data_IF_203828353839
#
_entry.id   IF_203828353839
#
_cell.length_a   1.000
_cell.length_b   1.000
_cell.length_c   1.000
_cell.angle_alpha   90.00
_cell.angle_beta   90.00
_cell.angle_gamma   90.00
#
_symmetry.space_group_name_H-M   'P 1'
#
loop_
_entity.id
_entity.type
_entity.pdbx_description
1 polymer ?
#
# COMPACT_ATOMS: atom_id res chain seq x y z
N UNK A 1 32.83 -58.54 -15.49
CA UNK A 1 32.21 -57.38 -15.03
C UNK A 1 31.64 -56.18 -15.52
N UNK A 2 30.97 -56.51 -16.98
CA UNK A 2 31.36 -55.18 -17.56
C UNK A 2 29.99 -55.22 -18.96
N UNK A 3 29.57 -56.37 -18.86
CA UNK A 3 27.96 -56.41 -20.01
C UNK A 3 26.98 -55.78 -18.87
N UNK A 4 26.93 -56.18 -17.35
CA UNK A 4 25.67 -55.23 -16.90
C UNK A 4 25.62 -53.78 -16.46
N UNK A 5 26.87 -53.69 -16.61
CA UNK A 5 27.44 -52.22 -16.56
C UNK A 5 26.64 -51.14 -17.68
N UNK A 6 26.70 -51.93 -18.88
CA UNK A 6 26.12 -51.34 -20.34
C UNK A 6 25.16 -50.99 -20.72
N UNK A 7 24.48 -51.91 -19.92
CA UNK A 7 22.53 -52.27 -20.16
C UNK A 7 22.22 -50.88 -19.27
N UNK A 8 22.83 -50.91 -18.19
CA UNK A 8 22.23 -49.95 -17.32
C UNK A 8 22.41 -48.69 -17.12
N UNK A 9 23.53 -48.48 -18.15
CA UNK A 9 23.95 -46.65 -18.94
C UNK A 9 22.91 -46.54 -19.96
N UNK A 10 22.42 -47.68 -20.75
CA UNK A 10 21.58 -47.48 -21.93
C UNK A 10 20.29 -47.06 -21.66
N UNK A 11 19.76 -47.55 -20.10
CA UNK A 11 18.77 -47.17 -19.75
C UNK A 11 18.34 -45.97 -19.35
N UNK A 12 19.38 -46.01 -18.41
CA UNK A 12 19.73 -43.96 -17.52
C UNK A 12 19.44 -43.05 -18.65
N UNK A 13 20.46 -43.55 -20.14
CA UNK A 13 20.45 -42.44 -20.76
C UNK A 13 19.26 -42.22 -22.04
N UNK A 14 18.21 -42.56 -21.66
CA UNK A 14 16.90 -42.90 -22.50
C UNK A 14 15.92 -42.55 -21.59
N UNK A 15 15.98 -42.34 -19.96
CA UNK A 15 14.41 -41.98 -19.19
C UNK A 15 14.54 -40.57 -18.96
N UNK A 16 14.70 -39.69 -20.27
CA UNK A 16 14.21 -38.19 -20.37
C UNK A 16 14.21 -37.96 -21.39
N UNK A 17 12.78 -37.77 -21.80
CA UNK A 17 12.19 -37.41 -23.13
C UNK A 17 12.40 -35.91 -23.62
N UNK A 18 13.03 -35.73 -24.62
CA UNK A 18 13.77 -34.33 -25.07
C UNK A 18 12.52 -33.33 -25.52
N UNK A 19 12.04 -32.76 -24.38
CA UNK A 19 11.01 -32.11 -24.57
C UNK A 19 11.09 -31.27 -23.29
N UNK A 20 11.91 -30.49 -23.32
CA UNK A 20 12.41 -28.78 -23.02
C UNK A 20 13.05 -28.34 -24.30
N UNK A 21 13.39 -28.08 -25.56
CA UNK A 21 13.51 -27.16 -25.84
C UNK A 21 13.41 -25.84 -25.66
N UNK A 22 14.35 -25.04 -25.46
CA UNK A 22 14.41 -23.73 -24.91
C UNK A 22 14.78 -22.95 -23.47
N UNK A 23 15.87 -23.59 -22.76
CA UNK A 23 16.37 -22.98 -21.69
C UNK A 23 17.74 -22.41 -21.77
N UNK A 24 18.08 -21.27 -22.22
CA UNK A 24 19.47 -20.94 -22.39
C UNK A 24 20.15 -20.41 -21.27
N UNK A 25 21.41 -21.18 -20.87
CA UNK A 25 21.81 -20.63 -19.28
C UNK A 25 22.15 -19.39 -19.26
N UNK A 26 22.60 -18.93 -20.44
CA UNK A 26 22.79 -17.35 -20.11
C UNK A 26 21.12 -16.41 -19.68
N UNK A 27 19.92 -16.68 -19.83
CA UNK A 27 18.74 -16.65 -19.25
C UNK A 27 19.06 -16.72 -17.55
N UNK A 28 19.24 -17.12 -16.91
CA UNK A 28 20.12 -17.10 -15.47
C UNK A 28 20.65 -15.74 -15.21
N UNK A 29 21.65 -15.13 -15.74
CA UNK A 29 22.05 -13.67 -16.05
C UNK A 29 21.68 -12.47 -17.01
N UNK A 30 20.45 -12.76 -17.26
CA UNK A 30 20.30 -11.54 -18.29
C UNK A 30 18.85 -10.93 -17.01
N UNK A 31 18.79 -10.79 -15.76
CA UNK A 31 17.83 -10.28 -14.82
C UNK A 31 18.56 -8.87 -15.11
N UNK A 32 18.69 -8.09 -15.89
CA UNK A 32 18.45 -6.71 -15.77
C UNK A 32 17.97 -6.07 -17.76
N UNK A 33 16.71 -6.41 -17.28
CA UNK A 33 15.88 -5.15 -18.12
C UNK A 33 14.10 -5.15 -17.54
N UNK A 34 14.27 -3.85 -16.79
CA UNK A 34 12.54 -3.39 -16.35
C UNK A 34 11.72 -3.53 -17.03
N UNK A 35 10.77 -4.44 -17.15
CA UNK A 35 9.61 -4.30 -17.09
C UNK A 35 9.04 -2.75 -16.97
N UNK A 36 9.50 -1.53 -17.14
CA UNK A 36 8.59 -0.41 -17.19
C UNK A 36 7.45 -0.84 -18.09
N UNK A 37 6.26 -1.69 -18.25
CA UNK A 37 5.27 -0.84 -18.78
C UNK A 37 5.14 0.13 -18.34
N UNK A 38 4.93 1.02 -20.10
CA UNK A 38 4.85 2.07 -20.80
C UNK A 38 3.83 2.57 -20.26
N UNK A 39 4.06 3.88 -19.45
CA UNK A 39 2.87 4.51 -18.42
C UNK A 39 1.51 4.77 -19.49
N UNK A 40 0.05 4.31 -19.26
CA UNK A 40 -0.82 3.98 -20.03
C UNK A 40 -0.71 5.75 -20.87
N UNK A 41 -1.11 5.59 -21.86
CA UNK A 41 -1.48 6.79 -22.96
C UNK A 41 -2.25 7.92 -22.21
N UNK A 42 -1.96 9.06 -22.42
CA UNK A 42 -2.94 10.43 -21.19
C UNK A 42 -3.71 10.42 -21.70
N UNK A 43 -4.24 9.68 -22.81
CA UNK A 43 -5.48 9.64 -23.36
C UNK A 43 -6.57 8.63 -22.94
N UNK A 44 -6.22 7.91 -22.61
CA UNK A 44 -7.85 6.34 -22.11
C UNK A 44 -7.68 6.73 -20.96
N UNK A 45 -7.30 8.07 -19.51
CA UNK A 45 -7.97 8.50 -19.20
C UNK A 45 -9.00 9.40 -19.08
N UNK A 46 -9.98 9.09 -19.53
CA UNK A 46 -11.40 10.00 -19.29
C UNK A 46 -12.78 9.24 -18.27
N UNK A 47 -12.30 8.45 -17.83
CA UNK A 47 -13.20 7.77 -16.76
C UNK A 47 -12.97 7.39 -15.50
N UNK A 48 -11.94 8.48 -14.83
CA UNK A 48 -12.03 8.52 -13.50
C UNK A 48 -13.02 9.45 -13.10
N UNK A 49 -13.86 9.33 -11.89
CA UNK A 49 -14.62 10.23 -11.39
C UNK A 49 -13.62 10.53 -10.17
N UNK A 50 -13.60 11.51 -10.78
CA UNK A 50 -12.95 12.43 -9.49
C UNK A 50 -13.46 12.63 -8.04
N UNK A 51 -13.43 11.77 -7.26
CA UNK A 51 -14.12 11.29 -6.01
C UNK A 51 -13.46 12.44 -5.10
N UNK A 52 -14.29 13.91 -4.65
CA UNK A 52 -13.37 14.84 -4.22
C UNK A 52 -13.53 13.87 -2.58
N UNK A 53 -12.36 13.79 -1.62
CA UNK A 53 -12.51 13.43 -0.53
C UNK A 53 -12.46 13.93 0.55
N UNK A 54 -13.35 13.25 1.34
CA UNK A 54 -14.23 13.61 2.33
C UNK A 54 -13.82 12.86 3.93
N UNK A 55 -14.06 13.76 4.67
CA UNK A 55 -13.07 13.32 5.89
C UNK A 55 -14.08 11.99 6.47
N UNK A 56 -15.48 11.98 6.07
CA UNK A 56 -15.84 10.67 6.61
C UNK A 56 -15.70 9.09 6.37
N UNK A 57 -14.77 8.83 5.11
CA UNK A 57 -14.31 8.32 4.06
C UNK A 57 -15.86 7.88 3.02
N UNK A 58 -15.15 7.78 2.16
CA UNK A 58 -16.39 7.78 0.99
C UNK A 58 -17.71 6.91 1.21
N UNK A 59 -18.81 7.06 0.46
CA UNK A 59 -20.08 6.40 0.42
C UNK A 59 -19.98 4.63 0.12
N UNK A 60 -18.99 4.23 0.35
CA UNK A 60 -18.90 2.46 0.29
C UNK A 60 -18.63 2.33 -0.84
N UNK A 61 -18.42 3.16 -2.07
CA UNK A 61 -17.78 3.03 -3.12
C UNK A 61 -15.89 2.82 -3.72
N UNK A 62 -15.51 3.51 -2.87
CA UNK A 62 -14.12 3.47 -2.71
C UNK A 62 -13.54 4.31 -0.94
N UNK A 63 -13.75 3.59 -0.29
CA UNK A 63 -13.19 3.86 0.97
C UNK A 63 -11.49 4.57 1.02
N UNK A 64 -11.06 5.33 0.65
CA UNK A 64 -9.86 6.23 0.73
C UNK A 64 -9.72 7.16 1.16
N UNK A 65 -8.84 7.35 2.36
CA UNK A 65 -8.55 8.05 3.14
C UNK A 65 -7.30 8.69 2.71
N UNK A 66 -6.98 9.88 1.98
CA UNK A 66 -5.48 9.95 0.99
C UNK A 66 -4.99 10.70 2.47
N UNK A 67 -3.56 10.56 2.48
CA UNK A 67 -2.99 11.32 3.58
C UNK A 67 -1.85 11.85 2.62
N UNK A 68 -0.95 13.42 3.40
CA UNK A 68 -1.69 13.68 4.76
C UNK A 68 -2.95 14.55 4.20
N UNK A 69 -4.03 14.90 3.14
CA UNK A 69 -5.01 15.74 3.14
C UNK A 69 -5.65 15.14 4.18
N UNK A 70 -6.50 14.42 4.49
CA UNK A 70 -7.12 14.25 5.74
C UNK A 70 -6.97 13.85 6.98
N UNK A 71 -5.42 14.28 7.21
CA UNK A 71 -5.09 15.24 8.47
C UNK A 71 -5.57 16.34 8.71
N UNK A 72 -6.21 17.57 8.35
CA UNK A 72 -6.99 18.44 8.53
C UNK A 72 -8.46 18.13 9.50
N UNK A 73 -9.13 17.15 9.09
CA UNK A 73 -10.57 16.92 9.69
C UNK A 73 -10.23 17.31 11.02
N UNK A 74 -11.38 16.81 11.32
CA UNK A 74 -11.86 16.62 12.79
C UNK A 74 -11.06 15.01 13.14
N UNK A 75 -10.43 15.13 14.75
CA UNK A 75 -10.41 14.31 15.78
C UNK A 75 -11.46 13.13 15.92
N UNK A 76 -11.52 11.52 16.62
CA UNK A 76 -13.11 11.25 16.77
C UNK A 76 -13.91 11.97 17.35
N UNK A 77 -14.69 11.69 17.17
CA UNK A 77 -16.26 12.08 18.59
C UNK A 77 -16.21 12.01 19.92
N UNK A 78 -16.62 12.75 20.88
CA UNK A 78 -16.28 12.00 22.04
C UNK A 78 -18.13 11.80 22.56
N UNK A 79 -18.87 12.67 21.54
CA UNK A 79 -20.24 12.30 22.05
C UNK A 79 -20.74 12.33 20.98
N UNK A 80 -22.51 11.95 21.19
CA UNK A 80 -23.63 11.61 19.75
C UNK A 80 -24.28 10.48 20.12
N UNK A 81 -25.55 10.86 19.57
CA UNK A 81 -26.09 9.26 19.37
C UNK A 81 -25.89 8.64 18.22
N UNK A 82 -25.57 7.34 18.64
CA UNK A 82 -24.80 6.68 17.84
C UNK A 82 -25.41 4.98 18.80
N UNK A 83 -26.12 4.29 18.03
CA UNK A 83 -27.10 2.96 18.89
C UNK A 83 -26.32 1.97 19.31
N UNK A 84 -24.60 2.09 18.60
CA UNK A 84 -23.28 0.78 18.90
C UNK A 84 -22.31 1.79 19.05
N UNK A 85 -22.06 2.33 20.06
CA UNK A 85 -20.77 2.86 21.02
C UNK A 85 -19.79 2.22 21.27
N UNK A 86 -18.66 1.44 20.21
CA UNK A 86 -17.67 1.03 21.35
C UNK A 86 -16.23 2.27 21.43
N UNK A 87 -16.05 2.52 22.49
CA UNK A 87 -15.26 3.92 22.75
C UNK A 87 -13.90 3.11 22.76
N UNK A 88 -12.83 3.91 22.20
CA UNK A 88 -10.99 3.04 22.17
C UNK A 88 -10.49 4.00 22.36
N UNK A 89 -9.33 3.95 22.84
CA UNK A 89 -8.29 4.66 22.12
C UNK A 89 -7.82 5.35 20.75
N UNK A 90 -8.12 6.59 20.66
CA UNK A 90 -7.78 7.14 19.14
C UNK A 90 -6.91 7.73 19.23
N UNK A 91 -5.90 8.11 18.44
CA UNK A 91 -4.89 8.56 17.83
C UNK A 91 -5.21 9.60 16.62
N UNK A 92 -5.22 10.33 16.56
CA UNK A 92 -5.45 12.24 15.33
C UNK A 92 -4.60 13.20 15.53
N UNK A 93 -4.47 13.78 14.43
CA UNK A 93 -3.50 14.54 14.36
C UNK A 93 -4.66 15.70 14.25
N UNK A 94 -3.68 16.82 15.51
CA UNK A 94 -4.28 17.94 16.15
C UNK A 94 -3.03 19.18 15.13
N UNK A 95 -4.55 19.78 14.21
CA UNK A 95 -3.86 20.79 13.41
C UNK A 95 -3.47 22.18 14.30
N UNK A 96 -4.02 22.14 15.00
CA UNK A 96 -3.59 23.72 16.35
C UNK A 96 -2.44 23.31 17.31
N UNK A 97 -1.91 21.94 17.56
CA UNK A 97 -0.45 21.76 18.25
C UNK A 97 0.26 21.10 17.21
N UNK A 98 -0.33 20.90 16.15
CA UNK A 98 0.73 20.42 15.36
C UNK A 98 1.73 19.04 15.86
N UNK A 99 0.48 17.75 16.37
CA UNK A 99 0.78 16.92 16.90
C UNK A 99 -0.16 15.94 16.89
N UNK A 100 0.71 14.70 17.06
CA UNK A 100 -0.57 13.19 16.64
C UNK A 100 -1.04 13.06 18.67
N UNK A 101 -2.38 13.51 18.94
CA UNK A 101 -2.54 13.16 20.09
C UNK A 101 -4.01 12.11 19.83
N UNK A 102 -4.14 11.63 21.63
CA UNK A 102 -4.69 10.61 21.64
C UNK A 102 -6.15 11.54 22.47
N UNK A 103 -7.38 10.61 22.12
CA UNK A 103 -8.93 10.19 23.06
C UNK A 103 -8.91 9.00 23.18
N UNK A 104 -10.23 9.28 23.94
CA UNK A 104 -11.01 8.05 23.96
C UNK A 104 -12.01 8.33 23.46
N UNK A 105 -12.45 7.74 22.06
CA UNK A 105 -13.56 8.03 20.69
C UNK A 105 -14.40 7.21 19.99
N UNK A 106 -14.82 7.64 19.28
CA UNK A 106 -15.82 6.66 18.09
C UNK A 106 -14.88 6.69 17.03
N UNK A 107 -14.21 5.40 16.49
CA UNK A 107 -14.10 5.05 15.15
C UNK A 107 -14.83 5.56 14.21
N UNK A 108 -14.51 6.42 12.92
CA UNK A 108 -15.38 6.85 12.36
C UNK A 108 -14.85 7.90 11.28
N UNK A 109 -13.98 8.32 11.17
CA UNK A 109 -13.72 9.83 10.23
C UNK A 109 -11.94 9.64 10.08
N UNK A 110 -11.26 9.97 8.53
CA UNK A 110 -9.92 9.78 8.39
C UNK A 110 -9.06 10.62 9.23
N UNK A 111 -9.13 11.09 10.03
CA UNK A 111 -7.98 11.95 11.14
C UNK A 111 -8.73 10.63 12.14
N UNK A 112 -8.40 9.48 11.72
CA UNK A 112 -8.42 8.79 12.99
C UNK A 112 -7.73 7.18 13.23
N UNK A 113 -7.09 7.21 13.53
CA UNK A 113 -5.67 6.08 13.95
C UNK A 113 -5.80 5.18 15.25
N UNK A 114 -5.44 3.82 14.83
CA UNK A 114 -5.78 2.65 16.13
C UNK A 114 -3.73 3.17 16.55
N UNK A 115 -3.04 3.41 16.34
CA UNK A 115 -1.49 3.37 16.73
C UNK A 115 -1.02 4.78 16.49
N UNK A 116 0.09 5.42 17.41
CA UNK A 116 0.55 6.73 17.45
C UNK A 116 1.23 6.89 15.93
N UNK A 117 2.48 5.98 15.97
CA UNK A 117 2.81 5.89 14.91
C UNK A 117 2.55 5.81 13.29
N UNK A 118 1.07 5.11 13.35
CA UNK A 118 0.46 5.35 12.23
C UNK A 118 -0.06 6.91 11.99
N UNK A 119 -0.09 7.65 12.87
CA UNK A 119 -0.84 8.57 12.92
C UNK A 119 0.62 9.94 12.20
N UNK A 120 1.73 9.69 13.27
CA UNK A 120 2.94 9.99 12.88
C UNK A 120 3.80 10.27 11.27
N UNK A 121 3.40 8.72 11.02
CA UNK A 121 3.80 8.88 9.47
C UNK A 121 3.10 8.87 8.60
N UNK A 122 1.54 8.78 8.25
CA UNK A 122 0.56 9.53 7.82
C UNK A 122 0.05 11.49 7.90
N UNK A 123 0.33 11.83 9.38
CA UNK A 123 0.21 13.22 9.56
C UNK A 123 1.35 14.05 9.42
N UNK A 124 1.87 14.05 10.88
CA UNK A 124 2.74 15.14 11.29
C UNK A 124 4.28 14.88 11.13
N UNK A 125 4.47 13.67 10.39
CA UNK A 125 5.99 14.17 9.85
C UNK A 125 5.23 14.52 7.89
N UNK A 126 4.77 13.95 7.38
CA UNK A 126 4.80 14.61 6.12
C UNK A 126 4.05 15.84 6.04
N UNK A 127 3.14 16.53 7.34
CA UNK A 127 3.06 17.85 7.33
C UNK A 127 3.84 18.58 8.09
N UNK A 128 5.17 18.29 8.63
CA UNK A 128 6.06 19.21 9.44
C UNK A 128 7.01 19.68 8.00
N UNK A 129 6.90 18.51 7.27
CA UNK A 129 8.06 18.08 6.17
C UNK A 129 7.67 19.02 5.06
N UNK A 130 6.25 19.21 4.49
CA UNK A 130 5.88 20.01 3.86
C UNK A 130 5.77 21.91 3.95
N UNK A 131 5.18 21.93 5.34
CA UNK A 131 5.72 22.90 5.69
C UNK A 131 7.24 23.53 5.81
N UNK A 132 7.97 22.91 6.54
CA UNK A 132 9.17 22.69 5.89
C UNK A 132 9.48 23.47 4.54
N UNK A 133 9.61 22.73 3.58
CA UNK A 133 9.85 23.08 2.20
C UNK A 133 8.90 24.70 1.52
N UNK A 134 7.26 24.65 2.53
CA UNK A 134 7.24 25.82 1.89
C UNK A 134 7.16 27.19 2.60
N UNK A 135 8.48 27.27 3.45
CA UNK A 135 8.98 28.08 4.13
C UNK A 135 10.52 28.39 3.25
N UNK A 136 10.97 27.49 2.48
CA UNK A 136 12.13 27.46 1.64
C UNK A 136 11.59 29.07 0.81
N UNK A 137 12.54 30.00 0.76
CA UNK A 137 12.05 30.98 -0.58
C UNK A 137 12.28 30.61 -1.90
#
# INVERSE_FOLDING_TARGET
MHTLTLVVILILSNIVPPAIAKFNFWDLFRWNRRTTTAPPNRWQIKNHTYIKPSCSGGNGSLLRCPYPQMCVCQGPTIGGYIRLKKYRYRWYYNNKTQKCQHILGIPGNCNNFDNKDVCLMRCEIPIRLLRRKNKWP
#
